data_IF_268629664829
#
_entry.id   IF_268629664829
#
_cell.length_a   1.000
_cell.length_b   1.000
_cell.length_c   1.000
_cell.angle_alpha   90.00
_cell.angle_beta   90.00
_cell.angle_gamma   90.00
#
_symmetry.space_group_name_H-M   'P 1'
#
loop_
_entity.id
_entity.type
_entity.pdbx_description
1 polymer ?
#
# COMPACT_ATOMS: atom_id res chain seq x y z
N UNK A 1 -29.84 -42.64 13.48
CA UNK A 1 -29.41 -41.82 12.36
C UNK A 1 -29.25 -40.00 12.84
N UNK A 2 -29.93 -40.25 13.79
CA UNK A 2 -29.80 -38.40 14.00
C UNK A 2 -28.79 -38.39 14.87
N UNK A 3 -28.16 -39.29 15.75
CA UNK A 3 -27.15 -38.90 16.74
C UNK A 3 -25.95 -39.29 15.78
N UNK A 4 -25.73 -39.54 14.64
CA UNK A 4 -24.86 -40.22 14.20
C UNK A 4 -24.24 -38.86 13.62
N UNK A 5 -25.43 -38.33 12.73
CA UNK A 5 -25.35 -36.99 12.17
C UNK A 5 -24.80 -35.74 13.01
N UNK A 6 -25.53 -36.00 14.72
CA UNK A 6 -25.00 -35.04 15.26
C UNK A 6 -23.62 -34.84 15.84
N UNK A 7 -23.03 -36.38 15.55
CA UNK A 7 -21.59 -36.63 16.27
C UNK A 7 -20.61 -36.34 14.98
N UNK A 8 -21.00 -36.92 13.59
CA UNK A 8 -20.58 -35.76 12.51
C UNK A 8 -20.22 -34.71 12.67
N UNK A 9 -21.76 -33.97 12.82
CA UNK A 9 -21.22 -32.13 13.09
C UNK A 9 -20.48 -31.78 13.92
N UNK A 10 -20.45 -32.63 15.10
CA UNK A 10 -19.49 -31.88 15.95
C UNK A 10 -17.81 -32.17 15.68
N UNK A 11 -17.63 -33.24 15.39
CA UNK A 11 -16.67 -33.44 14.83
C UNK A 11 -15.55 -32.46 13.39
N UNK A 12 -16.84 -32.20 12.76
CA UNK A 12 -16.31 -31.42 11.74
C UNK A 12 -16.60 -30.22 12.36
N UNK A 13 -17.42 -29.48 12.94
CA UNK A 13 -16.66 -28.02 13.97
C UNK A 13 -15.52 -28.18 14.67
N UNK A 14 -15.22 -29.45 15.51
CA UNK A 14 -13.84 -29.26 15.79
C UNK A 14 -13.05 -29.35 15.42
N UNK A 15 -12.88 -29.79 13.86
CA UNK A 15 -11.42 -29.52 12.87
C UNK A 15 -11.76 -28.23 12.32
N UNK A 16 -12.76 -27.81 12.12
CA UNK A 16 -12.84 -26.70 11.58
C UNK A 16 -12.24 -25.25 12.78
N UNK A 17 -12.82 -25.52 14.07
CA UNK A 17 -11.91 -24.82 14.78
C UNK A 17 -10.09 -24.91 14.79
N UNK A 18 -10.10 -25.73 15.07
CA UNK A 18 -8.55 -26.55 14.83
C UNK A 18 -7.95 -26.42 13.55
N UNK A 19 -8.18 -25.83 12.33
CA UNK A 19 -7.99 -25.02 11.10
C UNK A 19 -7.75 -23.66 11.72
N UNK A 20 -8.81 -22.85 12.03
CA UNK A 20 -8.78 -21.99 12.33
C UNK A 20 -7.81 -21.45 13.04
N UNK A 21 -7.83 -22.36 14.63
CA UNK A 21 -6.77 -21.63 15.51
C UNK A 21 -5.28 -21.74 14.94
N UNK A 22 -4.96 -23.02 13.94
CA UNK A 22 -3.56 -22.58 13.45
C UNK A 22 -3.62 -21.98 12.06
N UNK A 23 -4.31 -21.84 11.31
CA UNK A 23 -4.06 -20.16 10.67
C UNK A 23 -3.89 -19.54 11.28
N UNK A 24 -4.79 -18.81 12.29
CA UNK A 24 -4.44 -18.57 13.12
C UNK A 24 -2.89 -17.95 13.85
N UNK A 25 -2.27 -18.55 14.19
CA UNK A 25 -0.78 -19.47 15.08
C UNK A 25 -0.32 -18.95 13.65
N UNK A 26 0.10 -19.66 12.43
CA UNK A 26 1.05 -18.96 11.27
C UNK A 26 0.62 -17.35 11.20
N UNK A 27 -0.37 -16.76 10.94
CA UNK A 27 -0.59 -15.67 10.72
C UNK A 27 0.07 -14.76 12.08
N UNK A 28 0.23 -15.37 13.56
CA UNK A 28 0.76 -14.61 14.36
C UNK A 28 2.07 -14.92 14.06
N UNK A 29 3.18 -16.02 14.00
CA UNK A 29 4.35 -16.73 13.45
C UNK A 29 4.69 -14.84 12.69
N UNK A 30 4.06 -15.60 11.41
CA UNK A 30 4.44 -14.57 10.22
C UNK A 30 4.48 -12.87 10.13
N UNK A 31 3.70 -12.50 11.45
CA UNK A 31 3.89 -11.08 12.08
C UNK A 31 4.73 -10.72 12.91
N UNK A 32 5.41 -12.02 13.56
CA UNK A 32 6.77 -11.30 14.38
C UNK A 32 8.19 -11.89 13.54
N UNK A 33 7.54 -12.52 12.74
CA UNK A 33 8.77 -12.75 11.40
C UNK A 33 9.23 -11.37 10.78
N UNK A 34 8.64 -11.17 10.23
CA UNK A 34 8.21 -9.68 9.63
C UNK A 34 8.47 -8.51 10.30
N UNK A 35 8.48 -8.48 11.51
CA UNK A 35 8.48 -7.60 12.44
C UNK A 35 10.42 -7.44 12.57
N UNK A 36 10.78 -8.64 13.23
CA UNK A 36 12.28 -8.68 12.86
C UNK A 36 13.00 -8.86 12.16
N UNK A 37 12.63 -9.41 10.68
CA UNK A 37 13.07 -9.45 8.97
C UNK A 37 12.37 -8.81 8.42
N UNK A 38 12.39 -7.48 8.18
CA UNK A 38 11.64 -6.68 6.99
C UNK A 38 12.21 -6.94 5.89
N UNK A 39 11.45 -7.44 4.86
CA UNK A 39 11.19 -7.65 3.39
C UNK A 39 10.35 -8.04 2.48
N UNK A 40 10.52 -7.33 1.04
CA UNK A 40 9.46 -6.89 0.11
C UNK A 40 7.92 -8.53 0.07
N UNK A 41 6.82 -8.39 -0.03
CA UNK A 41 6.06 -9.19 -0.07
C UNK A 41 6.52 -9.75 -1.60
N UNK A 42 6.41 -11.45 -1.58
CA UNK A 42 7.17 -11.86 -2.58
C UNK A 42 6.13 -11.78 -3.73
N UNK A 43 6.06 -11.00 -5.11
CA UNK A 43 5.49 -10.95 -6.23
C UNK A 43 4.22 -12.07 -5.81
N UNK A 44 4.41 -12.58 -6.32
CA UNK A 44 3.58 -14.29 -6.23
C UNK A 44 2.43 -13.64 -5.40
N UNK A 45 2.91 -13.57 -4.19
CA UNK A 45 1.51 -13.49 -3.26
C UNK A 45 0.83 -12.32 -2.65
N UNK A 46 1.40 -11.60 -3.80
CA UNK A 46 0.38 -10.04 -4.37
C UNK A 46 -0.88 -9.88 -4.63
N UNK A 47 -0.98 -11.07 -5.48
CA UNK A 47 -2.07 -11.76 -6.01
C UNK A 47 -3.00 -12.04 -4.99
N UNK A 48 -3.05 -12.98 -3.67
CA UNK A 48 -3.93 -13.00 -3.21
C UNK A 48 -4.06 -11.77 -1.97
N UNK A 49 -3.04 -10.89 -1.76
CA UNK A 49 -3.60 -9.58 -1.05
C UNK A 49 -3.74 -8.57 -1.81
N UNK A 50 -3.86 -8.42 -3.07
CA UNK A 50 -4.64 -7.63 -3.44
C UNK A 50 -5.69 -8.13 -4.31
N UNK A 51 -6.92 -8.42 -4.24
CA UNK A 51 -7.80 -9.07 -4.27
C UNK A 51 -9.09 -8.49 -4.84
N UNK A 52 -10.42 -8.75 -4.97
CA UNK A 52 -11.32 -8.16 -5.39
C UNK A 52 -11.86 -7.62 -4.54
N UNK A 53 -12.00 -8.46 -3.53
CA UNK A 53 -12.93 -8.22 -2.51
C UNK A 53 -12.28 -6.65 -1.48
N UNK A 54 -10.67 -6.93 -1.53
CA UNK A 54 -10.25 -5.67 -0.86
C UNK A 54 -10.61 -4.16 -1.93
N UNK A 55 -10.49 -4.39 -3.27
CA UNK A 55 -10.73 -3.45 -3.95
C UNK A 55 -12.00 -3.14 -4.08
N UNK A 56 -13.31 -3.99 -3.93
CA UNK A 56 -14.21 -3.32 -3.85
C UNK A 56 -14.99 -2.70 -2.66
N UNK A 57 -14.50 -3.57 -1.54
CA UNK A 57 -15.18 -3.27 -0.35
C UNK A 57 -14.39 -2.67 0.78
N UNK A 58 -13.64 -2.98 0.88
CA UNK A 58 -12.36 -2.65 1.84
C UNK A 58 -11.66 -1.48 1.88
N UNK A 59 -10.91 -1.33 0.72
CA UNK A 59 -9.89 -0.35 -0.06
C UNK A 59 -10.41 -0.04 -1.07
N UNK A 60 -11.21 0.70 -1.47
CA UNK A 60 -11.65 0.97 -2.75
C UNK A 60 -10.70 2.01 -3.40
N UNK A 61 -10.25 2.07 -4.38
CA UNK A 61 -8.76 2.57 -5.20
C UNK A 61 -9.24 4.24 -5.39
N UNK A 62 -10.80 4.46 -5.68
CA UNK A 62 -11.09 5.57 -5.91
C UNK A 62 -11.36 6.23 -4.54
N UNK A 63 -11.96 5.92 -3.70
CA UNK A 63 -11.95 6.28 -2.39
C UNK A 63 -10.36 7.06 -1.64
N UNK A 64 -9.45 6.17 -1.99
CA UNK A 64 -8.07 6.72 -1.71
C UNK A 64 -7.69 7.79 -2.34
N UNK A 65 -7.84 7.72 -3.80
CA UNK A 65 -7.30 8.86 -4.56
C UNK A 65 -7.89 10.00 -4.27
N UNK A 66 -9.82 9.72 -3.97
CA UNK A 66 -10.15 11.77 -3.68
C UNK A 66 -9.37 11.92 -2.49
N UNK A 67 -9.23 11.27 -1.25
CA UNK A 67 -8.29 11.59 0.24
C UNK A 67 -7.10 12.12 -0.79
N UNK A 68 -6.47 12.07 -2.00
CA UNK A 68 -5.52 13.01 -2.18
C UNK A 68 -4.99 14.21 -3.07
N UNK A 69 -6.44 15.12 -2.55
CA UNK A 69 -6.57 16.22 -3.19
C UNK A 69 -5.82 16.03 -4.38
N UNK A 70 -6.13 15.50 -5.76
CA UNK A 70 -5.61 15.29 -6.80
C UNK A 70 -6.50 16.33 -8.19
N UNK A 71 -5.00 16.86 -8.30
CA UNK A 71 -5.38 17.75 -9.73
C UNK A 71 -5.01 17.58 -11.00
N UNK A 72 -5.96 17.80 -12.08
CA UNK A 72 -5.17 17.53 -13.56
C UNK A 72 -4.05 18.54 -13.56
N UNK A 73 -2.89 17.61 -14.02
CA UNK A 73 -1.69 18.11 -14.51
C UNK A 73 -0.96 17.80 -13.36
N UNK A 74 -1.01 17.06 -12.57
CA UNK A 74 -0.34 16.70 -11.30
C UNK A 74 0.83 15.62 -11.41
N UNK A 75 2.37 15.57 -10.65
CA UNK A 75 2.64 14.37 -11.25
C UNK A 75 3.07 13.65 -10.07
N UNK A 76 2.60 12.29 -9.58
CA UNK A 76 2.48 11.54 -8.69
C UNK A 76 3.49 10.39 -8.66
N UNK A 77 4.12 9.86 -7.23
CA UNK A 77 4.85 8.92 -7.18
C UNK A 77 3.91 8.05 -6.42
N UNK A 78 3.79 6.69 -6.92
CA UNK A 78 3.30 5.37 -6.36
C UNK A 78 4.49 4.42 -6.31
N UNK A 79 4.77 4.10 -5.09
CA UNK A 79 5.77 3.11 -4.47
C UNK A 79 5.21 2.43 -3.95
N UNK A 80 5.67 0.88 -4.53
CA UNK A 80 5.20 -0.28 -4.25
C UNK A 80 3.60 -0.59 -4.80
N UNK A 81 3.86 -0.27 -6.40
CA UNK A 81 2.04 0.01 -7.12
C UNK A 81 1.71 -1.61 -7.60
N UNK A 82 2.27 -2.64 -7.23
CA UNK A 82 1.71 -4.16 -6.76
C UNK A 82 1.20 -4.10 -8.52
N UNK A 83 -0.17 -4.32 -8.68
CA UNK A 83 -0.96 -4.92 -9.88
C UNK A 83 -1.40 -3.31 -10.72
N UNK A 84 -1.07 -2.18 -9.92
CA UNK A 84 -1.48 -1.12 -10.40
C UNK A 84 -3.07 -0.58 -10.25
N UNK A 85 -4.03 -1.55 -9.21
CA UNK A 85 -5.16 -1.04 -9.05
C UNK A 85 -5.79 0.48 -8.47
N UNK A 86 -4.45 0.64 -7.43
CA UNK A 86 -4.35 2.00 -7.25
C UNK A 86 -4.13 3.28 -8.14
N UNK A 87 -3.10 2.69 -8.50
CA UNK A 87 -2.01 3.31 -9.72
C UNK A 87 -3.07 3.82 -10.42
N UNK A 88 -3.91 3.35 -11.13
CA UNK A 88 -4.75 3.55 -12.01
C UNK A 88 -5.95 4.43 -12.05
N UNK A 89 -6.40 4.68 -10.68
CA UNK A 89 -7.56 5.47 -10.13
C UNK A 89 -6.93 6.83 -9.92
N UNK A 90 -5.37 6.87 -9.85
CA UNK A 90 -4.94 8.32 -9.26
C UNK A 90 -4.70 8.39 -10.79
N UNK A 91 -4.03 7.93 -11.68
CA UNK A 91 -3.75 8.11 -13.20
C UNK A 91 -5.01 9.05 -14.06
N UNK A 92 -6.29 8.06 -13.52
CA UNK A 92 -7.43 8.49 -13.83
C UNK A 92 -7.92 10.56 -13.52
N UNK A 93 -7.55 10.11 -12.67
CA UNK A 93 -7.94 11.72 -11.68
C UNK A 93 -7.03 12.87 -11.72
N UNK A 94 -5.75 12.78 -12.39
CA UNK A 94 -4.75 13.75 -13.04
C UNK A 94 -4.63 13.80 -14.39
N UNK A 95 -5.68 13.47 -15.43
CA UNK A 95 -5.95 13.88 -16.42
C UNK A 95 -6.48 15.27 -16.56
N UNK A 96 -6.53 16.19 -17.72
CA UNK A 96 -5.31 15.89 -18.54
C UNK A 96 -4.12 16.14 -18.38
N UNK A 97 -3.09 15.56 -18.80
CA UNK A 97 -1.25 15.90 -18.63
C UNK A 97 -0.83 15.80 -17.37
N UNK A 98 -1.21 15.43 -16.10
CA UNK A 98 -0.67 14.57 -15.44
C UNK A 98 -0.35 13.53 -15.60
N UNK A 99 1.04 12.81 -15.06
CA UNK A 99 1.86 11.70 -15.03
C UNK A 99 1.83 10.85 -13.31
N UNK A 100 1.66 9.61 -13.53
CA UNK A 100 2.19 8.65 -12.57
C UNK A 100 3.24 8.42 -13.13
N UNK A 101 4.29 8.40 -11.72
CA UNK A 101 5.47 7.20 -12.02
C UNK A 101 5.20 6.66 -10.91
N UNK A 102 5.34 5.44 -11.76
CA UNK A 102 5.34 4.05 -10.60
C UNK A 102 6.49 3.24 -9.89
N UNK A 103 7.18 3.03 -9.10
CA UNK A 103 8.04 2.52 -9.03
C UNK A 103 8.01 1.74 -8.15
N UNK A 104 8.77 0.23 -8.10
CA UNK A 104 9.12 -1.04 -6.92
C UNK A 104 10.71 -1.44 -7.17
N UNK A 105 11.26 -1.77 -6.35
CA UNK A 105 12.24 -2.50 -6.60
C UNK A 105 12.27 -3.85 -6.83
N UNK A 106 11.22 -4.86 -6.80
CA UNK A 106 11.06 -5.86 -7.76
C UNK A 106 10.70 -5.93 -9.52
N UNK A 107 11.70 -6.24 -10.04
CA UNK A 107 11.54 -6.33 -11.37
C UNK A 107 10.15 -6.48 -12.11
N UNK A 108 10.15 -7.60 -11.37
CA UNK A 108 8.71 -8.70 -11.68
C UNK A 108 7.46 -7.89 -11.61
N UNK A 109 7.64 -6.94 -10.59
CA UNK A 109 6.41 -6.08 -9.77
C UNK A 109 6.13 -4.69 -11.53
N UNK A 110 7.03 -4.62 -11.63
CA UNK A 110 7.40 -3.53 -12.57
C UNK A 110 6.77 -4.20 -14.23
N UNK A 111 7.37 -5.21 -14.53
CA UNK A 111 7.11 -6.19 -15.78
C UNK A 111 5.27 -6.33 -15.84
N UNK A 112 4.98 -6.53 -14.97
CA UNK A 112 3.25 -7.00 -14.69
C UNK A 112 2.93 -5.88 -14.99
N UNK A 113 2.96 -4.51 -13.54
CA UNK A 113 2.65 -3.67 -14.27
C UNK A 113 2.59 -3.24 -15.79
N UNK A 114 3.36 -2.75 -16.03
CA UNK A 114 3.94 -2.55 -17.98
C UNK A 114 2.56 -3.38 -18.79
N UNK A 115 2.74 -4.94 -18.89
CA UNK A 115 1.79 -5.26 -19.25
C UNK A 115 0.32 -5.29 -19.27
N UNK A 116 -0.27 -4.91 -17.85
CA UNK A 116 -1.41 -3.92 -17.03
C UNK A 116 -2.03 -3.38 -18.13
N UNK A 117 -1.51 -1.70 -18.01
CA UNK A 117 -1.02 -0.67 -18.41
C UNK A 117 -1.17 -0.83 -19.64
N UNK A 118 -0.80 -1.19 -20.77
CA UNK A 118 -0.60 -1.64 -22.43
C UNK A 118 -1.85 -2.28 -22.58
N UNK A 119 -1.94 -3.45 -21.96
CA UNK A 119 -3.11 -3.90 -22.08
C UNK A 119 -4.69 -3.04 -22.22
N UNK A 120 -4.61 -2.23 -20.87
CA UNK A 120 -5.68 -1.53 -20.98
C UNK A 120 -5.42 -0.05 -21.49
N UNK A 121 -4.42 0.28 -22.23
CA UNK A 121 -4.30 1.65 -23.11
C UNK A 121 -4.27 2.65 -22.25
N UNK A 122 -3.61 2.51 -21.28
CA UNK A 122 -3.09 4.00 -20.40
C UNK A 122 -1.61 3.89 -20.58
N UNK A 123 -1.51 5.42 -21.06
CA UNK A 123 -0.47 5.97 -21.44
C UNK A 123 0.00 7.25 -20.54
N UNK A 124 -0.24 7.44 -19.64
CA UNK A 124 0.08 8.86 -18.50
C UNK A 124 0.76 7.91 -16.96
N UNK A 125 0.81 6.40 -16.67
CA UNK A 125 1.31 5.72 -15.82
C UNK A 125 3.30 5.78 -16.78
N UNK A 126 4.27 5.26 -15.65
CA UNK A 126 5.61 5.12 -15.80
C UNK A 126 6.08 4.05 -15.11
N UNK A 127 6.08 3.16 -15.40
CA UNK A 127 6.51 2.05 -14.56
C UNK A 127 8.34 1.74 -14.43
N UNK A 128 9.04 1.97 -13.60
CA UNK A 128 10.32 1.93 -13.36
C UNK A 128 10.80 1.45 -12.23
N UNK A 129 12.11 0.27 -12.50
CA UNK A 129 12.76 -0.34 -11.35
C UNK A 129 13.54 0.68 -11.05
N UNK A 130 13.41 1.03 -9.15
CA UNK A 130 13.87 1.80 -8.43
C UNK A 130 13.92 1.62 -7.06
N UNK A 131 14.99 2.59 -6.40
CA UNK A 131 15.14 2.21 -4.84
C UNK A 131 14.52 3.48 -4.03
N UNK A 132 13.29 3.37 -3.22
CA UNK A 132 13.39 4.39 -2.73
C UNK A 132 13.93 5.25 -1.40
N UNK A 133 15.24 4.49 -1.59
CA UNK A 133 16.27 5.27 -0.37
C UNK A 133 16.93 5.86 -1.22
N UNK A 134 16.96 5.97 -2.89
CA UNK A 134 17.56 7.13 -3.76
C UNK A 134 16.36 7.44 -4.74
N UNK A 135 16.02 8.38 -4.40
CA UNK A 135 14.69 8.28 -5.99
C UNK A 135 15.21 9.22 -6.45
N UNK A 136 15.17 8.86 -8.29
CA UNK A 136 16.23 9.75 -9.13
C UNK A 136 15.95 11.09 -9.75
N UNK A 137 14.31 11.45 -8.93
CA UNK A 137 13.91 12.93 -9.05
C UNK A 137 13.99 13.86 -8.17
N UNK A 138 14.33 15.09 -9.16
CA UNK A 138 14.77 16.00 -8.21
C UNK A 138 14.10 16.80 -7.42
N UNK A 139 14.86 17.29 -6.55
CA UNK A 139 14.14 17.48 -5.20
C UNK A 139 13.15 18.61 -5.28
N UNK A 140 12.09 18.74 -4.59
CA UNK A 140 10.55 19.80 -4.97
C UNK A 140 9.96 19.59 -6.35
N UNK A 141 9.80 18.12 -6.98
CA UNK A 141 9.23 17.87 -8.04
C UNK A 141 8.23 16.98 -8.06
N UNK A 142 7.57 16.61 -7.09
CA UNK A 142 6.23 15.51 -7.08
C UNK A 142 5.34 16.30 -6.41
N UNK A 143 4.39 16.41 -6.96
CA UNK A 143 3.16 17.16 -6.31
C UNK A 143 2.72 15.82 -4.98
N UNK A 144 2.11 14.84 -5.55
CA UNK A 144 1.45 13.65 -4.52
C UNK A 144 2.82 12.39 -4.26
N UNK A 145 2.46 11.83 -3.47
CA UNK A 145 3.08 10.33 -3.26
C UNK A 145 2.19 9.32 -2.57
N UNK A 146 2.02 8.20 -3.36
CA UNK A 146 1.13 7.36 -2.66
C UNK A 146 2.17 5.95 -1.83
N UNK A 147 1.41 5.26 -0.63
CA UNK A 147 1.85 3.90 -0.81
C UNK A 147 0.38 3.64 0.38
N UNK A 148 0.82 2.62 -0.28
CA UNK A 148 -0.90 1.32 0.04
C UNK A 148 0.26 -0.17 0.38
N UNK A 149 0.06 -0.30 2.12
CA UNK A 149 1.09 -1.36 2.38
C UNK A 149 2.31 -1.56 2.22
N UNK A 150 2.83 -0.59 2.26
CA UNK A 150 4.56 -0.81 1.45
C UNK A 150 5.39 -0.25 2.45
N UNK A 151 5.19 0.64 2.95
CA UNK A 151 5.92 1.26 4.03
C UNK A 151 6.71 0.62 5.14
N UNK A 152 5.39 -0.10 5.53
CA UNK A 152 6.40 -0.92 6.77
C UNK A 152 7.03 -2.24 6.17
N UNK A 153 7.14 -2.92 5.20
CA UNK A 153 8.06 -3.84 4.56
C UNK A 153 9.03 -3.06 4.16
N UNK A 154 9.35 -1.52 4.28
CA UNK A 154 10.72 -1.09 4.15
C UNK A 154 11.14 -0.89 5.20
N UNK A 155 12.73 -1.44 5.67
CA UNK A 155 14.04 -1.40 6.83
C UNK A 155 13.95 -0.71 7.44
N UNK A 156 14.07 0.48 6.67
CA UNK A 156 14.06 1.63 7.07
C UNK A 156 13.17 2.92 6.74
N UNK A 157 11.70 2.94 7.20
CA UNK A 157 10.78 3.53 6.70
C UNK A 157 11.00 4.90 7.22
N UNK A 158 12.09 5.71 8.18
CA UNK A 158 12.09 7.06 8.24
C UNK A 158 13.03 7.53 7.18
N UNK A 159 14.21 6.58 6.67
CA UNK A 159 15.32 6.94 5.83
C UNK A 159 14.09 7.13 4.46
N UNK A 160 13.65 6.37 4.36
CA UNK A 160 12.54 5.96 2.96
C UNK A 160 11.70 7.48 3.01
N UNK A 161 11.27 7.81 3.79
CA UNK A 161 10.11 9.33 4.48
C UNK A 161 10.89 10.39 4.23
N UNK A 162 12.17 10.41 4.31
CA UNK A 162 13.50 11.41 4.48
C UNK A 162 13.48 12.22 2.82
N UNK A 163 13.86 10.49 2.38
CA UNK A 163 13.84 10.76 0.58
C UNK A 163 12.74 11.14 -0.11
N UNK A 164 11.11 10.40 0.16
CA UNK A 164 10.28 11.22 -0.40
C UNK A 164 9.61 12.57 -0.18
N UNK A 165 10.49 13.05 1.21
CA UNK A 165 10.07 14.24 1.62
C UNK A 165 10.99 15.74 0.62
N UNK A 166 12.53 14.68 0.39
CA UNK A 166 12.96 15.64 -0.82
C UNK A 166 12.25 16.06 -1.77
N UNK A 167 11.91 15.00 -2.64
CA UNK A 167 11.46 15.24 -3.63
C UNK A 167 9.64 15.70 -3.48
N UNK A 168 9.56 15.77 -2.62
CA UNK A 168 7.70 16.17 -2.48
C UNK A 168 7.75 17.98 -2.69
N UNK A 169 7.49 18.40 -3.47
CA UNK A 169 7.00 20.18 -3.95
C UNK A 169 6.32 20.27 -1.97
N UNK A 170 7.01 21.51 -1.78
CA UNK A 170 5.94 22.25 -0.87
C UNK A 170 4.56 22.14 -0.80
N UNK A 171 4.21 22.18 0.16
CA UNK A 171 2.78 21.64 0.48
C UNK A 171 2.38 20.58 -0.48
N UNK A 172 3.43 19.72 -0.45
CA UNK A 172 3.04 18.14 -1.45
C UNK A 172 2.78 17.58 -0.31
N UNK A 173 1.63 16.58 -0.48
CA UNK A 173 1.29 15.36 0.45
C UNK A 173 1.18 13.85 0.07
N UNK A 174 2.08 13.21 0.75
CA UNK A 174 2.07 11.44 1.22
C UNK A 174 0.84 11.36 1.82
N UNK A 175 0.68 10.08 1.54
CA UNK A 175 -0.62 9.52 1.34
C UNK A 175 -0.36 7.80 1.91
N UNK A 176 -0.47 7.50 2.97
CA UNK A 176 0.06 6.17 3.88
C UNK A 176 -1.58 5.36 3.90
N UNK A 177 -1.53 4.37 2.97
CA UNK A 177 -2.55 3.27 3.20
C UNK A 177 -2.65 1.90 3.92
N UNK A 178 -2.96 1.67 4.79
CA UNK A 178 -2.88 0.15 5.48
C UNK A 178 -4.17 0.03 5.81
N UNK A 179 -3.84 -1.79 6.03
CA UNK A 179 -5.10 -3.08 6.38
C UNK A 179 -4.70 -3.98 7.04
N UNK A 180 -5.32 -3.84 8.08
CA UNK A 180 -4.85 -5.06 9.48
C UNK A 180 -4.71 -6.48 9.08
N UNK A 181 -5.52 -7.00 8.07
CA UNK A 181 -4.53 -8.30 7.27
C UNK A 181 -3.72 -8.48 6.59
N UNK A 182 -2.69 -7.02 6.55
CA UNK A 182 -1.45 -7.22 6.05
C UNK A 182 -0.55 -7.73 7.74
N UNK A 183 0.32 -8.68 7.30
CA UNK A 183 1.20 -8.99 8.52
C UNK A 183 2.20 -8.13 9.08
N UNK A 184 2.50 -7.36 8.44
CA UNK A 184 3.25 -6.37 8.59
C UNK A 184 2.59 -4.32 9.34
N UNK A 185 1.07 -4.96 9.16
CA UNK A 185 0.30 -3.51 9.84
C UNK A 185 0.87 -2.57 11.20
N UNK A 186 1.15 -1.34 10.57
CA UNK A 186 1.74 -0.63 11.53
C UNK A 186 0.20 -0.16 12.25
N UNK A 187 0.53 0.71 13.84
CA UNK A 187 -0.61 1.35 14.79
C UNK A 187 -0.60 2.69 13.87
N UNK A 188 -1.76 3.32 13.95
CA UNK A 188 -1.84 5.00 13.45
C UNK A 188 -0.82 5.51 13.80
N UNK A 189 -0.41 5.38 15.22
CA UNK A 189 0.70 6.24 15.88
C UNK A 189 2.09 6.02 14.97
N UNK A 190 2.18 4.90 15.26
CA UNK A 190 3.80 4.32 14.38
C UNK A 190 4.28 5.34 13.42
N UNK A 191 3.47 5.28 12.46
CA UNK A 191 3.32 5.87 11.20
C UNK A 191 3.35 7.19 11.15
N UNK A 192 2.32 8.38 11.99
CA UNK A 192 2.34 9.23 12.26
C UNK A 192 3.93 9.77 13.02
N UNK A 193 4.66 8.78 13.86
CA UNK A 193 5.83 8.88 14.50
C UNK A 193 7.32 9.00 13.35
N UNK A 194 6.98 8.00 12.69
CA UNK A 194 7.90 7.81 11.72
C UNK A 194 7.98 9.16 10.48
N UNK A 195 6.67 9.49 9.95
CA UNK A 195 6.24 10.65 9.42
C UNK A 195 6.79 12.12 10.09
N UNK A 196 6.84 12.19 11.41
CA UNK A 196 7.00 13.45 12.21
C UNK A 196 8.76 12.87 12.62
N UNK A 197 9.57 12.31 12.35
CA UNK A 197 10.97 12.09 12.48
C UNK A 197 11.21 12.22 11.18
N UNK A 198 10.61 11.84 9.85
CA UNK A 198 11.24 12.36 8.55
C UNK A 198 11.27 13.90 8.33
N UNK A 199 10.07 14.63 9.42
CA UNK A 199 10.23 16.17 9.25
C UNK A 199 9.04 16.28 7.84
N UNK A 200 7.76 15.10 8.28
CA UNK A 200 6.27 15.24 7.80
C UNK A 200 5.64 15.88 8.80
N UNK A 201 4.59 16.99 8.48
CA UNK A 201 3.44 16.74 9.40
C UNK A 201 2.32 16.20 8.87
N UNK A 202 1.45 15.65 10.29
CA UNK A 202 0.23 15.29 9.99
C UNK A 202 -0.88 16.60 9.57
N UNK A 203 -1.24 16.01 8.41
CA UNK A 203 -2.69 16.58 7.66
C UNK A 203 -4.04 16.17 7.93
N UNK A 204 -4.70 15.17 7.58
CA UNK A 204 -5.50 14.38 7.91
C UNK A 204 -5.71 13.14 8.21
N UNK A 205 -6.78 12.19 8.43
CA UNK A 205 -6.57 10.85 8.60
C UNK A 205 -8.31 10.59 7.99
N UNK A 206 -8.45 9.22 7.64
CA UNK A 206 -9.34 8.49 6.98
C UNK A 206 -9.61 7.01 7.57
N UNK A 207 -10.66 6.57 7.44
CA UNK A 207 -10.93 5.07 8.00
C UNK A 207 -10.83 4.87 9.73
N UNK A 208 -10.51 3.47 9.83
CA UNK A 208 -10.88 3.05 11.23
C UNK A 208 -9.61 1.96 11.50
N UNK A 209 -9.73 0.96 12.58
CA UNK A 209 -8.56 0.59 12.66
C UNK A 209 -8.18 -0.43 11.84
N UNK A 210 -9.36 -1.07 11.18
CA UNK A 210 -9.22 -2.02 10.05
C UNK A 210 -8.19 -1.66 8.80
N UNK A 211 -8.61 -0.64 8.77
CA UNK A 211 -8.03 0.40 7.33
C UNK A 211 -7.93 1.74 7.48
N UNK A 212 -7.30 2.11 6.98
CA UNK A 212 -6.80 3.52 7.13
C UNK A 212 -6.26 4.47 6.20
N UNK A 213 -6.30 5.66 5.65
CA UNK A 213 -5.28 6.11 4.81
C UNK A 213 -4.59 7.53 6.00
N UNK A 214 -3.46 7.85 6.00
CA UNK A 214 -3.27 9.18 6.81
C UNK A 214 -2.43 10.01 5.65
N UNK A 215 -2.70 11.14 6.26
CA UNK A 215 -1.76 12.18 4.38
C UNK A 215 -0.96 12.95 5.83
N UNK A 216 -0.10 13.53 5.28
CA UNK A 216 1.07 13.87 5.70
C UNK A 216 1.67 15.18 4.73
N UNK A 217 1.80 16.31 5.53
CA UNK A 217 2.22 17.50 4.32
C UNK A 217 3.40 17.81 4.39
N UNK A 218 4.21 18.64 3.42
CA UNK A 218 5.84 19.07 3.45
C UNK A 218 5.90 20.71 4.09
N UNK A 219 5.10 21.26 4.80
CA UNK A 219 5.46 22.51 5.36
C UNK A 219 6.56 22.94 4.47
N UNK A 220 6.65 24.53 3.66
CA UNK A 220 7.31 25.41 3.34
C UNK A 220 8.40 25.67 4.58
#
# INVERSE_FOLDING_TARGET
>A
MSDVLLLLRDIFIVILIIFLCFLLWIFVILRIIRKIHKFPIPAFATNLIDNAVRRKIIQKPTVIANHMDLKPGMTVLDIGPGKGSYTKAVAQRILPNGKVYAIDIQPYVIERLKKNIEKEGITNIVPKVDDVYNLYFEDNSIDRILMITCLPEIPDPIKALKECKRVLKPEGIISLCELLSDPDYPRRKTEKKWAKKAGLEFLEGFGNFFVYQLNFIKKR
#
